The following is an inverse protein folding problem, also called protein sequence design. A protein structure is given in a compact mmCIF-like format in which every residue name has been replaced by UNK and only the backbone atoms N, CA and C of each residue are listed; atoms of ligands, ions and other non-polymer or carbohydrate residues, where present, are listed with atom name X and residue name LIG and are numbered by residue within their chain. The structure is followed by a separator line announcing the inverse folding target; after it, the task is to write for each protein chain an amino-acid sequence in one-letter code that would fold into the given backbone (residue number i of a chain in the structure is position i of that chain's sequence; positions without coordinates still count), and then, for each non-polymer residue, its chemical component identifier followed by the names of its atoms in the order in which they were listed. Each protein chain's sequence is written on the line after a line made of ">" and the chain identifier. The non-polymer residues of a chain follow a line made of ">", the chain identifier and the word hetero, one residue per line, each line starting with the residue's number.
data_IF_863019026702
#
_entry.id   IF_863019026702
#
_cell.length_a   1.000
_cell.length_b   1.000
_cell.length_c   1.000
_cell.angle_alpha   90.00
_cell.angle_beta   90.00
_cell.angle_gamma   90.00
#
_symmetry.space_group_name_H-M   'P 1'
#
loop_
_entity.id
_entity.type
_entity.pdbx_description
1 polymer ?
#
# COMPACT_ATOMS: atom_id res chain seq x y z
N UNK A 1 4.20 -9.40 19.36
CA UNK A 1 4.88 -8.68 20.05
C UNK A 1 6.31 -9.94 20.00
N UNK A 2 7.18 -10.21 19.64
CA UNK A 2 8.17 -11.27 19.58
C UNK A 2 8.86 -10.88 20.85
N UNK A 3 8.52 -10.90 22.08
CA UNK A 3 9.14 -10.89 23.35
C UNK A 3 9.44 -12.01 23.39
N UNK A 4 10.72 -12.68 23.32
CA UNK A 4 11.80 -13.91 23.56
C UNK A 4 11.26 -14.50 24.87
N UNK A 5 10.40 -13.90 25.81
CA UNK A 5 9.68 -14.75 26.63
C UNK A 5 8.37 -13.92 27.67
N UNK A 6 7.39 -13.66 27.14
CA UNK A 6 6.33 -13.02 27.67
C UNK A 6 5.73 -13.47 28.37
N UNK A 7 5.32 -12.72 29.82
CA UNK A 7 5.17 -12.81 31.25
C UNK A 7 3.50 -13.36 30.80
N UNK A 8 3.28 -14.29 31.51
CA UNK A 8 2.00 -14.64 31.49
C UNK A 8 0.58 -13.95 31.61
N UNK A 9 0.71 -12.90 31.97
CA UNK A 9 -0.53 -11.47 32.35
C UNK A 9 -0.56 -10.68 30.54
N UNK A 10 1.06 -10.90 30.39
CA UNK A 10 0.92 -10.39 28.74
C UNK A 10 0.54 -11.34 27.76
N UNK A 11 0.15 -12.49 28.16
CA UNK A 11 -0.06 -13.72 27.09
C UNK A 11 -1.68 -13.61 27.08
N UNK A 12 -2.52 -13.14 28.73
CA UNK A 12 -3.46 -13.58 28.81
C UNK A 12 -4.31 -11.73 27.92
N UNK A 13 -3.57 -10.60 28.29
CA UNK A 13 -3.98 -9.55 28.18
C UNK A 13 -3.86 -9.48 26.18
N UNK A 14 -2.87 -9.71 25.77
CA UNK A 14 -2.62 -9.68 24.29
C UNK A 14 -2.90 -10.55 23.37
N UNK A 15 -3.99 -11.69 24.28
CA UNK A 15 -4.46 -12.68 23.46
C UNK A 15 -5.81 -12.36 22.11
N UNK A 16 -6.13 -11.16 22.87
CA UNK A 16 -7.19 -10.58 21.69
C UNK A 16 -6.87 -9.61 20.78
N UNK A 17 -5.55 -9.73 20.87
CA UNK A 17 -4.57 -8.35 19.79
C UNK A 17 -5.42 -8.64 18.59
N UNK A 18 -5.27 -9.36 17.79
CA UNK A 18 -5.94 -9.98 16.70
C UNK A 18 -7.40 -8.82 16.56
N UNK A 19 -8.09 -9.19 17.70
CA UNK A 19 -9.24 -8.04 17.27
C UNK A 19 -9.20 -6.73 17.62
N UNK A 20 -7.99 -6.41 18.17
CA UNK A 20 -8.32 -4.64 18.33
C UNK A 20 -7.70 -4.63 17.10
N UNK A 21 -6.30 -5.31 15.86
CA UNK A 21 -5.97 -5.04 14.70
C UNK A 21 -7.39 -4.22 13.76
N UNK A 22 -8.59 -5.04 13.60
CA UNK A 22 -9.67 -4.94 13.13
C UNK A 22 -10.36 -3.33 13.44
N UNK A 23 -10.15 -2.83 14.68
CA UNK A 23 -10.79 -1.28 15.08
C UNK A 23 -9.58 -0.46 14.58
N UNK A 24 -8.07 -0.39 15.05
CA UNK A 24 -7.51 0.24 14.48
C UNK A 24 -5.93 0.05 13.63
N UNK A 25 -6.58 -1.34 12.97
CA UNK A 25 -5.13 -1.59 12.11
C UNK A 25 -3.88 -1.20 12.31
N UNK A 26 -3.76 -1.97 13.70
CA UNK A 26 -3.00 -2.35 14.39
C UNK A 26 -2.67 -1.89 15.65
N UNK A 27 -2.16 -0.39 15.88
CA UNK A 27 -1.90 0.00 17.51
C UNK A 27 -2.57 1.44 17.75
N UNK A 28 -3.15 1.54 19.09
CA UNK A 28 -3.46 2.80 19.77
C UNK A 28 -3.19 2.75 21.03
N UNK A 29 -1.98 3.48 20.73
CA UNK A 29 -0.96 3.39 22.29
C UNK A 29 -1.36 4.66 22.54
N UNK A 30 -2.11 5.89 22.13
CA UNK A 30 -2.62 7.09 22.58
C UNK A 30 -1.08 8.27 22.47
N UNK A 31 0.08 7.74 21.53
CA UNK A 31 0.85 8.94 21.41
C UNK A 31 1.31 8.14 19.90
N UNK A 32 1.66 8.88 19.14
CA UNK A 32 2.63 8.09 18.01
C UNK A 32 4.03 7.79 18.27
N UNK A 33 4.96 8.64 18.81
CA UNK A 33 5.92 8.01 19.57
C UNK A 33 5.89 6.44 20.65
N UNK A 34 4.65 6.34 21.16
CA UNK A 34 4.33 4.99 21.95
C UNK A 34 4.03 3.85 20.98
N UNK A 35 3.41 4.50 19.57
CA UNK A 35 3.13 3.75 18.72
C UNK A 35 4.27 2.85 17.87
N UNK A 36 4.95 3.89 17.63
CA UNK A 36 6.54 3.40 16.68
C UNK A 36 7.11 2.45 17.69
N UNK A 37 7.73 2.88 18.52
CA UNK A 37 8.24 2.09 20.04
C UNK A 37 7.92 0.79 19.78
N UNK A 38 6.74 1.05 19.56
CA UNK A 38 5.77 -0.50 19.63
C UNK A 38 6.09 -1.58 18.69
N UNK A 39 6.42 -0.41 17.49
CA UNK A 39 6.40 -1.40 16.00
C UNK A 39 7.60 -1.80 15.77
N UNK A 40 8.74 -1.38 16.50
CA UNK A 40 9.75 -1.93 16.33
C UNK A 40 10.01 -3.09 17.74
N UNK A 41 8.98 -3.15 19.15
CA UNK A 41 8.90 -4.40 19.57
C UNK A 41 8.28 -5.27 19.28
N UNK A 42 7.93 -5.43 18.16
CA UNK A 42 6.98 -6.38 17.73
C UNK A 42 8.34 -7.43 16.94
N UNK A 43 9.31 -7.07 17.26
CA UNK A 43 10.73 -7.66 15.58
C UNK A 43 11.30 -8.42 16.74
N UNK A 44 12.25 -9.38 16.65
CA UNK A 44 12.93 -10.09 17.91
C UNK A 44 14.41 -8.54 18.05
N UNK A 45 14.68 -8.73 19.29
CA UNK A 45 15.78 -7.70 19.28
C UNK A 45 16.74 -7.24 18.94
N UNK A 46 17.36 -8.51 18.09
CA UNK A 46 18.35 -7.81 17.13
C UNK A 46 17.73 -7.31 16.33
N UNK A 47 16.88 -6.63 15.92
CA UNK A 47 16.37 -5.91 14.77
C UNK A 47 15.59 -4.78 14.95
N UNK A 48 15.32 -4.29 16.16
CA UNK A 48 14.64 -3.62 16.98
C UNK A 48 15.51 -2.17 16.54
N UNK A 49 15.93 -1.83 16.10
CA UNK A 49 17.56 -0.97 16.11
C UNK A 49 17.49 -0.62 14.45
N UNK A 50 17.59 -1.81 14.30
CA UNK A 50 17.29 -1.56 12.37
C UNK A 50 15.72 -0.98 11.63
N UNK A 51 14.40 -1.50 12.31
CA UNK A 51 13.36 -1.46 12.56
C UNK A 51 12.94 0.01 12.79
N UNK A 52 13.80 0.67 13.67
CA UNK A 52 13.05 2.19 14.23
C UNK A 52 13.69 2.77 13.58
N UNK A 53 14.95 2.39 12.90
CA UNK A 53 15.42 3.45 11.76
C UNK A 53 14.94 3.64 10.23
N UNK A 54 14.83 1.79 10.00
CA UNK A 54 13.71 1.88 8.81
C UNK A 54 12.50 2.84 8.77
N UNK A 55 11.86 2.78 10.18
CA UNK A 55 10.75 3.53 10.30
C UNK A 55 10.75 5.44 10.22
N UNK A 56 12.02 6.14 10.88
CA UNK A 56 12.42 6.90 10.89
C UNK A 56 12.61 7.45 9.19
N UNK A 57 13.35 6.89 8.64
CA UNK A 57 13.20 7.28 7.07
C UNK A 57 11.91 6.85 6.45
N UNK A 58 11.30 6.17 6.78
CA UNK A 58 9.89 5.63 5.88
C UNK A 58 9.06 6.97 6.03
N UNK A 59 9.20 7.61 7.21
CA UNK A 59 8.39 8.89 7.78
C UNK A 59 8.75 9.90 7.81
N UNK A 60 9.80 10.61 6.91
CA UNK A 60 10.41 12.00 7.26
C UNK A 60 9.69 12.73 5.91
N UNK A 61 9.59 11.96 4.76
CA UNK A 61 9.54 12.80 3.32
C UNK A 61 7.96 11.64 2.78
N UNK A 62 7.36 11.77 3.49
CA UNK A 62 5.66 11.22 3.23
C UNK A 62 5.04 12.19 2.66
N UNK A 63 4.08 11.53 1.53
CA UNK A 63 2.70 12.40 1.12
C UNK A 63 2.10 11.48 1.17
N UNK A 64 0.72 12.17 2.27
CA UNK A 64 -0.32 12.27 2.16
C UNK A 64 -1.00 11.56 1.57
N UNK A 65 -1.79 10.09 1.93
CA UNK A 65 -2.35 9.45 0.46
C UNK A 65 -3.96 10.46 0.53
N UNK A 66 -4.04 10.77 -1.18
CA UNK A 66 -5.55 10.75 -1.15
C UNK A 66 -6.60 10.20 -0.92
N UNK A 67 -7.54 10.81 0.22
CA UNK A 67 -8.80 9.79 0.93
C UNK A 67 -9.63 10.80 -0.30
N UNK A 68 -10.20 9.93 -0.96
CA UNK A 68 -11.50 10.12 -1.46
C UNK A 68 -12.50 9.83 -0.84
N UNK A 69 -13.76 10.56 -0.79
CA UNK A 69 -15.03 10.73 -0.22
C UNK A 69 -16.09 9.54 -0.54
N UNK A 70 -15.47 9.23 -2.07
CA UNK A 70 -16.51 8.34 -2.87
C UNK A 70 -15.21 7.38 -2.99
N UNK A 71 -16.14 5.69 -3.85
CA UNK A 71 -15.49 5.47 -4.71
C UNK A 71 -15.81 5.61 -6.14
N UNK A 72 -14.27 5.38 -6.55
CA UNK A 72 -14.39 5.80 -8.32
C UNK A 72 -15.19 4.33 -9.11
N UNK A 73 -16.05 4.96 -9.67
CA UNK A 73 -16.76 4.33 -10.19
C UNK A 73 -16.11 3.50 -11.43
N UNK A 74 -15.33 4.29 -12.46
CA UNK A 74 -14.86 3.70 -13.02
C UNK A 74 -13.74 2.36 -12.82
N UNK A 75 -13.07 2.51 -12.07
CA UNK A 75 -12.28 1.27 -11.17
C UNK A 75 -13.16 0.25 -11.08
N UNK A 76 -14.56 0.34 -10.48
CA UNK A 76 -15.43 -1.01 -10.02
C UNK A 76 -15.60 -1.21 -11.25
N UNK A 77 -15.81 -0.54 -12.45
CA UNK A 77 -16.14 -1.16 -13.87
C UNK A 77 -14.74 -2.07 -14.57
N UNK A 78 -13.65 -1.29 -14.73
CA UNK A 78 -12.52 -1.88 -15.69
C UNK A 78 -11.49 -2.67 -14.52
N UNK A 79 -11.39 -2.68 -13.35
CA UNK A 79 -10.30 -3.33 -12.67
C UNK A 79 -10.14 -4.66 -13.05
N UNK A 80 -11.39 -5.64 -12.97
CA UNK A 80 -10.87 -6.73 -13.80
C UNK A 80 -10.16 -7.00 -14.72
N UNK A 81 -10.97 -6.18 -15.83
CA UNK A 81 -10.22 -5.92 -17.56
C UNK A 81 -8.56 -5.31 -17.39
N UNK A 82 -8.81 -4.48 -16.47
CA UNK A 82 -7.40 -3.15 -16.59
C UNK A 82 -5.83 -4.29 -15.61
N UNK A 83 -6.52 -5.34 -15.13
CA UNK A 83 -5.38 -6.52 -14.05
C UNK A 83 -5.13 -6.97 -15.39
N UNK A 84 -6.36 -7.87 -15.79
CA UNK A 84 -5.43 -8.49 -17.33
C UNK A 84 -4.88 -8.36 -18.07
N UNK A 85 -4.66 -6.98 -19.03
CA UNK A 85 -3.91 -6.12 -19.38
C UNK A 85 -2.96 -5.75 -19.09
N UNK A 86 -2.78 -5.36 -17.91
CA UNK A 86 -1.37 -5.37 -17.16
C UNK A 86 -0.63 -6.12 -17.16
N UNK A 87 -1.13 -7.20 -16.38
CA UNK A 87 -0.41 -9.15 -16.94
C UNK A 87 0.00 -9.31 -17.87
N UNK A 88 -0.77 -9.12 -19.14
CA UNK A 88 -0.39 -8.89 -20.72
C UNK A 88 0.66 -8.16 -21.09
N UNK A 89 0.85 -7.06 -20.28
CA UNK A 89 1.92 -5.72 -21.00
C UNK A 89 3.07 -6.75 -19.96
N UNK A 90 3.22 -6.66 -18.84
CA UNK A 90 4.37 -7.37 -17.89
C UNK A 90 5.01 -8.44 -18.82
N UNK A 91 4.23 -9.57 -19.14
CA UNK A 91 4.54 -10.85 -19.74
C UNK A 91 5.75 -10.39 -20.87
N UNK A 92 4.97 -9.73 -21.95
CA UNK A 92 5.29 -8.79 -23.21
C UNK A 92 6.39 -8.31 -23.31
N UNK A 93 6.13 -7.04 -22.22
CA UNK A 93 7.59 -6.38 -22.22
C UNK A 93 8.68 -6.73 -21.95
N UNK A 94 8.58 -8.25 -20.64
CA UNK A 94 9.66 -8.48 -20.25
C UNK A 94 10.37 -9.69 -21.36
N UNK A 95 9.23 -10.27 -22.54
CA UNK A 95 9.80 -10.67 -23.10
C UNK A 95 10.63 -10.55 -24.37
N UNK A 96 10.05 -9.12 -24.32
CA UNK A 96 10.40 -8.34 -25.51
C UNK A 96 12.19 -7.98 -26.05
N UNK A 97 12.57 -8.11 -27.47
CA UNK A 97 14.10 -8.12 -27.54
C UNK A 97 14.21 -6.54 -27.02
N UNK A 98 15.73 -6.46 -26.56
CA UNK A 98 15.79 -5.50 -25.50
C UNK A 98 15.62 -3.76 -26.52
N UNK A 99 15.74 -3.88 -28.50
CA UNK A 99 15.68 -3.07 -29.03
C UNK A 99 14.37 -2.79 -29.47
N UNK A 100 13.38 -4.08 -29.29
CA UNK A 100 11.98 -3.55 -29.14
C UNK A 100 11.10 -3.46 -27.61
N UNK A 101 11.73 -3.49 -26.84
CA UNK A 101 11.17 -2.96 -25.90
C UNK A 101 9.95 -2.03 -25.48
N UNK A 102 10.37 -0.58 -25.87
CA UNK A 102 9.69 0.84 -25.86
C UNK A 102 8.72 0.21 -26.80
N UNK A 103 9.10 -0.29 -28.13
CA UNK A 103 7.56 -0.66 -28.88
C UNK A 103 6.30 -1.31 -28.24
N UNK A 104 7.24 -2.34 -27.73
CA UNK A 104 6.06 -3.23 -27.14
C UNK A 104 5.40 -2.41 -25.46
N UNK A 105 5.80 -1.99 -25.47
CA UNK A 105 5.37 -1.41 -23.91
C UNK A 105 4.48 -0.43 -24.57
N UNK A 106 4.67 0.45 -24.91
CA UNK A 106 3.87 1.46 -25.40
C UNK A 106 2.72 1.79 -26.41
N UNK A 107 2.48 0.11 -27.05
CA UNK A 107 1.39 -0.37 -27.48
C UNK A 107 0.43 -0.82 -26.33
N UNK A 108 1.28 -1.77 -25.88
CA UNK A 108 0.53 -2.20 -24.65
C UNK A 108 -0.13 -1.09 -23.40
N UNK A 109 0.58 -0.34 -23.20
CA UNK A 109 -0.12 1.10 -22.26
C UNK A 109 -1.01 2.06 -23.15
N UNK A 110 -1.01 2.06 -24.48
CA UNK A 110 -2.05 2.47 -25.09
C UNK A 110 -3.58 1.73 -25.20
N UNK A 111 -2.66 0.18 -25.50
CA UNK A 111 -4.37 -0.71 -24.89
C UNK A 111 -4.68 -0.99 -23.30
N UNK A 112 -3.49 -0.69 -22.41
CA UNK A 112 -4.77 -0.52 -21.06
C UNK A 112 -5.42 1.06 -21.14
N UNK A 113 -4.98 1.76 -21.76
CA UNK A 113 -5.05 2.96 -21.39
C UNK A 113 -6.64 3.53 -22.49
N UNK A 114 -7.17 2.55 -23.23
CA UNK A 114 -7.79 2.49 -24.00
C UNK A 114 -9.15 1.50 -23.81
N UNK A 115 -8.91 0.65 -22.46
CA UNK A 115 -10.02 -0.38 -22.30
C UNK A 115 -10.33 -0.11 -20.74
N UNK A 116 -9.77 1.55 -20.49
CA UNK A 116 -10.83 2.02 -18.86
C UNK A 116 -9.40 2.67 -18.01
N UNK A 117 -8.49 2.50 -18.43
CA UNK A 117 -6.82 3.10 -18.01
C UNK A 117 -7.69 4.76 -18.14
N UNK A 118 -7.78 5.73 -19.15
CA UNK A 118 -8.24 6.63 -19.27
C UNK A 118 -9.43 7.08 -18.68
N UNK A 119 -10.49 6.48 -18.24
CA UNK A 119 -11.73 6.72 -17.54
C UNK A 119 -11.20 6.88 -16.29
N UNK A 120 -10.23 5.88 -15.32
CA UNK A 120 -10.35 5.62 -14.22
C UNK A 120 -9.42 7.23 -13.90
N UNK A 121 -8.12 7.24 -14.62
CA UNK A 121 -7.81 8.53 -14.80
C UNK A 121 -8.28 9.59 -14.52
N UNK A 122 -9.07 9.81 -15.86
CA UNK A 122 -9.73 11.06 -15.80
C UNK A 122 -10.59 11.07 -14.77
N UNK A 123 -11.72 9.95 -13.94
CA UNK A 123 -12.39 10.04 -12.49
C UNK A 123 -11.52 10.76 -11.34
N UNK A 124 -10.67 10.13 -11.48
CA UNK A 124 -9.19 10.74 -10.11
C UNK A 124 -9.14 11.58 -10.38
N UNK A 125 -8.61 12.18 -11.56
CA UNK A 125 -7.56 13.75 -11.82
C UNK A 125 -9.06 14.58 -11.36
N UNK A 126 -10.40 14.46 -11.73
CA UNK A 126 -11.78 15.47 -11.26
C UNK A 126 -11.70 14.93 -9.97
N UNK A 127 -11.84 13.90 -9.30
CA UNK A 127 -12.14 13.90 -7.88
C UNK A 127 -10.97 14.89 -7.20
N UNK A 128 -9.76 14.43 -7.61
CA UNK A 128 -8.31 14.79 -6.71
C UNK A 128 -8.55 16.70 -6.98
N UNK A 129 -9.04 17.67 -8.14
CA UNK A 129 -9.33 18.60 -8.17
C UNK A 129 -10.59 19.33 -7.22
N UNK A 130 -11.76 18.28 -7.12
CA UNK A 130 -12.56 18.62 -6.04
C UNK A 130 -12.19 19.01 -5.13
N UNK A 131 -11.16 18.13 -3.92
CA UNK A 131 -10.42 17.89 -3.06
C UNK A 131 -10.04 18.94 -2.60
N UNK A 132 -9.09 19.79 -3.67
CA UNK A 132 -8.25 20.62 -3.44
C UNK A 132 -8.21 22.57 -4.25
N UNK A 133 -9.51 21.99 -5.32
CA UNK A 133 -10.06 23.52 -5.59
C UNK A 133 -10.66 24.20 -4.82
#
# INVERSE_FOLDING_TARGET
>A
MALENPTQEAIDRLFISGDMAIISNGKQLGSEEDNMKARALQFPTRYQEDVALAQDIANRDTVEMVVTGRPIEAQTKYATTLQDKFNEMIVKSTMAAPDQFDTVFDTMMNDYMSNGGQAILDERTALYKELNG
#
